data_IF_201209189535
#
_entry.id   IF_201209189535
#
_cell.length_a   1.000
_cell.length_b   1.000
_cell.length_c   1.000
_cell.angle_alpha   90.00
_cell.angle_beta   90.00
_cell.angle_gamma   90.00
#
_symmetry.space_group_name_H-M   'P 1'
#
loop_
_entity.id
_entity.type
_entity.pdbx_description
1 polymer ?
#
# COMPACT_ATOMS: atom_id res chain seq x y z
N UNK A 1 -7.23 -26.58 -8.19
CA UNK A 1 -6.80 -25.26 -7.50
C UNK A 1 -6.11 -24.74 -8.38
N UNK A 2 -5.68 -23.43 -9.15
CA UNK A 2 -4.71 -23.13 -10.76
C UNK A 2 -3.70 -22.38 -9.56
N UNK A 3 -2.58 -22.86 -10.33
CA UNK A 3 -1.34 -22.10 -9.15
C UNK A 3 -0.99 -20.96 -10.06
N UNK A 4 -0.59 -19.85 -9.35
CA UNK A 4 0.11 -18.43 -9.43
C UNK A 4 -0.79 -17.66 -10.05
N UNK A 5 -1.21 -16.82 -9.05
CA UNK A 5 -1.58 -15.24 -8.77
C UNK A 5 -0.66 -15.15 -8.19
N UNK A 6 0.19 -14.21 -9.14
CA UNK A 6 1.77 -13.08 -8.37
C UNK A 6 0.89 -12.13 -7.84
N UNK A 7 1.26 -12.56 -6.60
CA UNK A 7 1.22 -11.36 -5.73
C UNK A 7 0.87 -9.87 -6.15
N UNK A 8 1.99 -9.37 -6.60
CA UNK A 8 2.36 -8.30 -7.69
C UNK A 8 0.97 -7.32 -8.39
N UNK A 9 0.01 -8.65 -8.94
CA UNK A 9 -1.08 -8.34 -9.90
C UNK A 9 -2.03 -8.09 -8.72
N UNK A 10 -2.25 -8.15 -7.44
CA UNK A 10 -3.29 -7.53 -6.67
C UNK A 10 -3.37 -6.50 -5.79
N UNK A 11 -3.83 -5.94 -5.66
CA UNK A 11 -5.80 -6.25 -5.59
C UNK A 11 -5.88 -5.68 -7.27
N UNK A 12 -7.38 -5.66 -7.90
CA UNK A 12 -7.64 -5.65 -9.06
C UNK A 12 -8.16 -3.82 -8.78
N UNK A 13 -8.58 -4.06 -9.87
CA UNK A 13 -8.46 -2.46 -10.39
C UNK A 13 -9.87 -2.03 -9.48
N UNK A 14 -10.79 -3.21 -9.01
CA UNK A 14 -11.74 -2.38 -8.05
C UNK A 14 -11.40 -2.93 -6.49
N UNK A 15 -10.16 -3.54 -6.35
CA UNK A 15 -9.42 -3.37 -5.28
C UNK A 15 -9.52 -4.48 -4.15
N UNK A 16 -10.13 -5.47 -5.33
CA UNK A 16 -10.27 -6.85 -4.61
C UNK A 16 -9.41 -8.32 -4.68
N UNK A 17 -9.30 -8.81 -3.28
CA UNK A 17 -8.29 -9.83 -3.38
C UNK A 17 -9.08 -11.51 -3.84
N UNK A 18 -9.59 -11.67 -4.68
CA UNK A 18 -10.47 -12.60 -5.26
C UNK A 18 -11.90 -11.92 -4.67
N UNK A 19 -12.87 -12.83 -3.94
CA UNK A 19 -13.80 -12.14 -3.71
C UNK A 19 -13.63 -11.38 -2.39
N UNK A 20 -12.60 -11.40 -1.45
CA UNK A 20 -12.70 -10.20 -0.59
C UNK A 20 -11.99 -8.86 -0.91
N UNK A 21 -12.40 -7.96 0.09
CA UNK A 21 -12.13 -6.02 -0.22
C UNK A 21 -12.58 -5.50 -1.24
N UNK A 22 -12.30 -4.81 -2.31
CA UNK A 22 -13.40 -3.81 -2.75
C UNK A 22 -13.62 -2.61 -1.69
N UNK A 23 -14.60 -1.58 -2.32
CA UNK A 23 -15.06 -0.45 -1.45
C UNK A 23 -16.18 -0.79 -1.01
N UNK A 24 -16.82 -0.57 0.12
CA UNK A 24 -18.04 -0.52 0.38
C UNK A 24 -17.60 0.18 1.97
N UNK A 25 -18.16 1.29 0.93
CA UNK A 25 -18.70 2.31 2.21
C UNK A 25 -19.49 3.38 1.43
N UNK A 26 -20.34 4.65 1.98
CA UNK A 26 -21.37 5.44 1.31
C UNK A 26 -20.80 6.03 0.06
N UNK A 27 -21.79 6.19 -0.31
CA UNK A 27 -21.11 6.30 -2.04
C UNK A 27 -21.20 8.44 -1.93
N UNK A 28 -21.33 8.87 -0.83
CA UNK A 28 -21.00 10.33 -0.60
C UNK A 28 -18.85 10.33 -0.51
N UNK A 29 -18.51 9.36 -0.15
CA UNK A 29 -17.12 8.90 0.35
C UNK A 29 -17.02 8.60 -1.03
N UNK A 30 -17.20 7.91 -1.79
CA UNK A 30 -16.49 7.37 -3.06
C UNK A 30 -15.57 8.47 -3.98
N UNK A 31 -15.86 9.76 -3.90
CA UNK A 31 -15.04 10.76 -4.64
C UNK A 31 -13.85 10.97 -3.72
N UNK A 32 -13.87 10.90 -2.64
CA UNK A 32 -12.41 11.18 -1.87
C UNK A 32 -11.71 9.70 -2.23
N UNK A 33 -12.10 8.57 -1.87
CA UNK A 33 -11.57 7.49 -1.95
C UNK A 33 -11.13 7.54 -3.03
N UNK A 34 -11.31 7.90 -3.94
CA UNK A 34 -10.80 7.94 -5.60
C UNK A 34 -10.05 8.63 -5.58
N UNK A 35 -10.34 9.90 -5.11
CA UNK A 35 -8.73 11.16 -5.03
C UNK A 35 -7.60 10.72 -4.36
N UNK A 36 -7.69 10.13 -2.72
CA UNK A 36 -6.89 9.28 -2.39
C UNK A 36 -5.93 8.61 -3.19
N UNK A 37 -6.82 7.34 -3.58
CA UNK A 37 -6.21 6.44 -4.65
C UNK A 37 -5.49 6.79 -5.84
N UNK A 38 -5.52 7.89 -6.41
CA UNK A 38 -5.02 8.51 -7.40
C UNK A 38 -3.65 9.03 -6.85
N UNK A 39 -3.60 10.18 -5.41
CA UNK A 39 -2.61 10.82 -5.21
C UNK A 39 -2.02 9.65 -4.44
N UNK A 40 -2.26 8.68 -3.93
CA UNK A 40 -1.19 7.55 -3.19
C UNK A 40 -0.63 7.12 -4.63
N UNK A 41 -1.08 6.66 -5.40
CA UNK A 41 -0.32 5.90 -6.93
C UNK A 41 0.86 7.50 -7.61
N UNK A 42 0.26 8.55 -7.23
CA UNK A 42 1.42 9.52 -7.26
C UNK A 42 2.14 9.51 -6.84
N UNK A 43 2.36 8.79 -5.31
CA UNK A 43 3.22 9.37 -4.08
C UNK A 43 3.98 8.12 -4.26
N UNK A 44 3.71 7.01 -4.70
CA UNK A 44 4.20 5.81 -4.76
C UNK A 44 5.34 5.58 -6.02
N UNK A 45 4.88 6.34 -7.37
CA UNK A 45 5.41 6.82 -7.96
C UNK A 45 6.92 7.68 -8.05
N UNK A 46 6.86 8.97 -7.19
CA UNK A 46 7.52 9.59 -6.63
C UNK A 46 8.70 9.69 -6.12
N UNK A 47 10.16 9.45 -6.74
CA UNK A 47 11.37 9.32 -6.17
C UNK A 47 11.68 10.31 -5.24
N UNK A 48 11.21 11.48 -4.75
CA UNK A 48 11.07 12.33 -3.79
C UNK A 48 10.50 11.81 -2.71
N UNK A 49 9.53 11.37 -2.42
CA UNK A 49 8.65 10.86 -1.36
C UNK A 49 9.00 9.89 -0.87
N UNK A 50 9.59 8.95 -2.02
CA UNK A 50 10.51 7.60 -1.15
C UNK A 50 11.67 8.13 -0.90
N UNK A 51 12.26 9.28 -1.00
CA UNK A 51 13.50 9.21 -0.43
C UNK A 51 13.20 10.20 1.13
N UNK A 52 12.27 11.10 0.79
CA UNK A 52 11.44 11.52 2.66
C UNK A 52 11.15 10.16 3.16
N UNK A 53 10.63 9.89 3.00
CA UNK A 53 10.06 8.56 3.39
C UNK A 53 10.95 7.42 4.02
N UNK A 54 12.09 7.31 3.49
CA UNK A 54 13.66 6.64 3.65
C UNK A 54 13.89 7.32 5.14
N UNK A 55 13.93 8.46 4.96
CA UNK A 55 15.21 9.13 6.15
C UNK A 55 14.35 9.56 6.95
N UNK A 56 12.76 9.59 7.12
CA UNK A 56 12.40 9.58 8.28
C UNK A 56 12.39 8.24 8.87
N UNK A 57 12.59 6.97 8.46
CA UNK A 57 12.50 5.87 8.29
C UNK A 57 13.79 5.26 9.29
N UNK A 58 15.15 5.96 8.94
CA UNK A 58 16.42 5.46 9.66
C UNK A 58 16.20 7.00 10.96
N UNK A 59 15.99 7.89 10.35
CA UNK A 59 16.12 8.81 10.95
C UNK A 59 15.62 9.42 12.44
N UNK A 60 14.01 9.27 12.08
CA UNK A 60 13.31 9.25 12.94
C UNK A 60 12.21 7.95 13.70
N UNK A 61 11.97 7.25 12.91
CA UNK A 61 11.18 5.81 13.27
C UNK A 61 12.30 5.08 13.80
N UNK A 62 13.47 4.93 13.33
CA UNK A 62 14.69 4.20 14.34
C UNK A 62 14.91 2.90 13.29
N UNK A 63 14.33 3.19 11.72
CA UNK A 63 14.46 1.44 10.64
C UNK A 63 15.93 1.24 10.31
N UNK A 64 16.41 0.33 10.26
CA UNK A 64 15.84 -1.35 10.37
C UNK A 64 15.70 -1.98 12.21
N UNK A 65 14.53 -2.77 11.99
CA UNK A 65 14.04 -2.86 13.75
C UNK A 65 15.19 -3.87 13.45
N UNK A 66 16.24 -4.45 14.63
CA UNK A 66 17.18 -5.74 14.61
C UNK A 66 15.95 -6.99 15.14
N UNK A 67 16.17 -7.61 14.31
CA UNK A 67 15.68 -9.38 14.45
C UNK A 67 16.65 -9.85 15.85
N UNK A 68 16.27 -10.18 16.86
CA UNK A 68 16.57 -10.92 17.57
C UNK A 68 16.62 -12.04 17.93
N UNK A 69 17.57 -13.25 18.11
CA UNK A 69 17.31 -14.31 18.71
C UNK A 69 17.13 -14.99 19.53
N UNK A 70 15.90 -15.10 20.67
CA UNK A 70 15.55 -15.51 21.73
C UNK A 70 15.93 -16.71 22.19
N UNK A 71 17.11 -17.59 22.38
CA UNK A 71 17.44 -18.70 23.43
C UNK A 71 16.89 -18.96 24.99
#
# INVERSE_FOLDING_TARGET
>A
MDARRNWQDLPDAEGRFGPYGGRFVAETLMPLVLDLERAYRAAQADPAFAATMADFWTHYVGRPSPLYFAE
#
